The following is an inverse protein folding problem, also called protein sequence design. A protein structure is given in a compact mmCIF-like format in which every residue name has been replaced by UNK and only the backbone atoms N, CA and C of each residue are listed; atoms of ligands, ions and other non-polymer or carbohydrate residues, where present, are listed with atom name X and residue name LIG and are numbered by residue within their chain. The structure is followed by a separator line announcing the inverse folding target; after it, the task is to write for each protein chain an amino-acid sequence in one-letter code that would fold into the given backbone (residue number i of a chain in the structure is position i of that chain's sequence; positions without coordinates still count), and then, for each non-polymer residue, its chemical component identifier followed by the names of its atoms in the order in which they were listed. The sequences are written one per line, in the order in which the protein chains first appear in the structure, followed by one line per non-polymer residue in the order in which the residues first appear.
data_IF_705240934910
#
_entry.id   IF_705240934910
#
_cell.length_a   1.000
_cell.length_b   1.000
_cell.length_c   1.000
_cell.angle_alpha   90.00
_cell.angle_beta   90.00
_cell.angle_gamma   90.00
#
_symmetry.space_group_name_H-M   'P 1'
#
loop_
_entity.id
_entity.type
_entity.pdbx_description
1 polymer ?
#
# COMPACT_ATOMS: atom_id res chain seq x y z
N UNK A 1 -48.75 1.77 -3.29
CA UNK A 1 -47.52 1.88 -2.08
C UNK A 1 -46.22 0.55 -2.71
N UNK A 2 -45.04 2.11 -3.09
CA UNK A 2 -43.78 2.10 -3.61
C UNK A 2 -43.13 1.55 -2.82
N UNK A 3 -42.71 0.02 -2.81
CA UNK A 3 -41.38 -0.18 -1.88
C UNK A 3 -40.18 0.05 -2.28
N UNK A 4 -39.34 0.63 -0.56
CA UNK A 4 -38.12 1.22 -0.85
C UNK A 4 -37.03 0.10 -1.26
N UNK A 5 -36.62 -0.07 -2.50
CA UNK A 5 -35.94 -1.15 -2.32
C UNK A 5 -34.40 -0.82 -1.99
N UNK A 6 -33.95 -0.44 -0.67
CA UNK A 6 -32.23 -0.38 -0.32
C UNK A 6 -31.52 -2.24 -0.61
N UNK A 7 -30.67 -1.52 -1.36
CA UNK A 7 -29.81 -2.91 -2.13
C UNK A 7 -28.48 -2.07 -1.14
N UNK A 8 -27.80 -3.03 -0.34
CA UNK A 8 -27.14 -2.79 0.57
C UNK A 8 -25.67 -3.09 -0.08
N UNK A 9 -25.24 -3.19 -1.31
CA UNK A 9 -23.96 -3.71 -1.83
C UNK A 9 -23.04 -3.06 -1.48
N UNK A 10 -22.32 -4.06 -0.03
CA UNK A 10 -21.01 -3.97 0.24
C UNK A 10 -19.89 -5.22 0.51
N UNK A 11 -19.52 -4.80 -0.86
CA UNK A 11 -18.58 -5.92 -1.09
C UNK A 11 -17.90 -6.03 -0.20
N UNK A 12 -17.51 -6.88 0.92
CA UNK A 12 -16.00 -6.77 1.93
C UNK A 12 -14.99 -7.44 1.38
N UNK A 13 -15.33 -8.63 0.48
CA UNK A 13 -14.05 -9.50 -0.35
C UNK A 13 -12.72 -9.48 -0.03
N UNK A 14 -12.38 -7.71 0.02
CA UNK A 14 -10.87 -7.36 -0.55
C UNK A 14 -10.47 -5.90 0.43
N UNK A 15 -11.23 -6.58 1.64
CA UNK A 15 -10.85 -4.95 2.29
C UNK A 15 -9.36 -5.21 3.07
N UNK A 16 -8.68 -5.61 2.47
CA UNK A 16 -7.28 -5.96 3.11
C UNK A 16 -6.61 -5.57 1.91
N UNK A 17 -6.95 -5.61 0.59
CA UNK A 17 -6.35 -5.02 -0.38
C UNK A 17 -6.02 -3.53 -0.56
N UNK A 18 -6.50 -2.84 0.40
CA UNK A 18 -6.91 -1.50 -0.13
C UNK A 18 -4.99 -0.49 -0.32
N UNK A 19 -3.77 -1.26 -0.01
CA UNK A 19 -2.52 -0.71 -0.66
C UNK A 19 -2.41 -1.38 -2.30
N UNK A 20 -3.25 -1.98 -2.86
CA UNK A 20 -3.31 -2.38 -4.10
C UNK A 20 -3.52 -1.45 -4.54
N UNK A 21 -4.90 -0.74 -4.14
CA UNK A 21 -6.05 0.38 -4.76
C UNK A 21 -5.29 1.41 -4.45
N UNK A 22 -4.65 2.30 -3.26
CA UNK A 22 -4.35 3.11 -3.21
C UNK A 22 -2.58 3.80 -3.87
N UNK A 23 -1.85 1.97 -3.72
CA UNK A 23 -0.41 2.75 -4.45
C UNK A 23 -0.89 3.27 -5.50
N UNK A 24 -1.14 3.01 -6.73
CA UNK A 24 -1.04 3.31 -8.05
C UNK A 24 -1.62 4.83 -8.10
N UNK A 25 -2.88 5.32 -7.13
CA UNK A 25 -3.23 6.66 -6.98
C UNK A 25 -2.58 7.59 -6.60
N UNK A 26 -1.19 7.40 -5.82
CA UNK A 26 -0.66 8.53 -4.70
C UNK A 26 0.54 8.79 -6.10
N UNK A 27 0.80 7.41 -6.68
CA UNK A 27 2.04 7.33 -7.25
C UNK A 27 1.71 8.25 -8.93
N UNK A 28 0.56 8.28 -9.58
CA UNK A 28 0.00 9.00 -10.34
C UNK A 28 0.02 10.39 -10.20
N UNK A 29 -0.79 10.54 -8.93
CA UNK A 29 -0.98 12.07 -8.60
C UNK A 29 0.66 12.85 -8.38
N UNK A 30 1.59 12.15 -7.80
CA UNK A 30 3.02 12.42 -7.94
C UNK A 30 3.51 12.41 -9.06
N UNK A 31 2.58 11.86 -10.05
CA UNK A 31 4.03 11.76 -11.40
C UNK A 31 5.16 10.58 -11.21
N UNK A 32 4.64 9.79 -10.44
CA UNK A 32 5.84 8.69 -9.71
C UNK A 32 5.10 7.25 -10.69
N UNK A 33 6.14 6.59 -10.93
CA UNK A 33 6.18 4.83 -11.32
C UNK A 33 6.48 3.74 -9.92
N UNK A 34 6.34 3.02 -9.66
CA UNK A 34 7.22 2.05 -9.13
C UNK A 34 9.17 1.42 -9.33
N UNK A 35 9.42 2.05 -10.45
CA UNK A 35 10.75 2.24 -10.45
C UNK A 35 11.63 3.51 -9.68
N UNK A 36 11.00 4.40 -9.77
CA UNK A 36 11.40 5.78 -8.90
C UNK A 36 11.04 5.18 -7.45
N UNK A 37 10.88 4.51 -7.01
CA UNK A 37 10.37 4.06 -5.60
C UNK A 37 11.79 3.36 -4.67
N UNK A 38 12.30 3.74 -3.89
CA UNK A 38 13.86 3.46 -3.76
C UNK A 38 13.15 2.68 -1.78
N UNK A 39 12.52 2.53 -1.36
CA UNK A 39 12.05 2.14 -0.28
C UNK A 39 10.42 2.03 0.01
N UNK A 40 10.25 0.85 0.32
CA UNK A 40 9.00 0.46 0.73
C UNK A 40 8.78 -0.08 1.89
N UNK A 41 7.82 0.67 2.96
CA UNK A 41 7.34 0.33 4.31
C UNK A 41 5.67 0.06 4.18
N UNK A 42 5.70 -0.79 4.30
CA UNK A 42 3.71 -1.18 4.44
C UNK A 42 3.60 -1.80 5.69
N UNK A 43 2.30 -1.52 6.32
CA UNK A 43 1.40 -2.07 7.18
C UNK A 43 1.56 -3.82 6.61
N UNK A 44 2.18 -4.47 7.87
CA UNK A 44 2.13 -5.75 7.87
C UNK A 44 1.33 -6.45 8.32
N UNK A 45 -0.33 -6.74 8.20
CA UNK A 45 -1.53 -6.76 9.02
C UNK A 45 -1.56 -8.29 8.93
N UNK A 46 -1.11 -9.64 8.28
CA UNK A 46 -0.72 -9.99 7.95
C UNK A 46 0.34 -11.01 6.93
N UNK A 47 0.91 -12.30 7.10
CA UNK A 47 1.73 -12.27 6.09
C UNK A 47 1.35 -12.65 5.06
N UNK A 48 -0.19 -13.31 4.95
CA UNK A 48 -1.34 -13.69 3.90
C UNK A 48 -1.95 -12.49 2.98
N UNK A 49 -2.03 -11.10 4.08
CA UNK A 49 -2.09 -10.48 3.40
C UNK A 49 -1.19 -8.99 2.78
N UNK A 50 -0.10 -9.04 2.83
CA UNK A 50 0.69 -8.72 1.82
C UNK A 50 1.18 -9.78 0.51
N UNK A 51 1.26 -10.77 1.07
CA UNK A 51 1.72 -11.97 -0.01
C UNK A 51 0.26 -11.60 -0.94
N UNK A 52 -1.16 -11.69 -0.68
CA UNK A 52 -2.10 -11.42 -1.39
C UNK A 52 -2.36 -10.08 -2.33
N UNK A 53 -1.76 -8.76 -1.73
CA UNK A 53 -1.38 -7.57 -2.03
C UNK A 53 -0.70 -7.83 -2.76
N UNK A 54 0.68 -8.34 -2.91
CA UNK A 54 1.67 -8.65 -4.25
C UNK A 54 1.05 -9.13 -5.23
N UNK A 55 -0.13 -10.64 -5.47
CA UNK A 55 -0.55 -11.00 -6.31
C UNK A 55 -1.32 -10.04 -7.27
N UNK A 56 -2.28 -9.27 -6.50
CA UNK A 56 -2.98 -8.48 -7.16
C UNK A 56 -2.50 -7.45 -8.34
N UNK A 57 -1.44 -6.66 -7.31
CA UNK A 57 -0.48 -5.81 -8.38
C UNK A 57 0.21 -6.21 -9.01
N UNK A 58 0.05 -7.21 -9.22
CA UNK A 58 1.18 -8.47 -10.21
C UNK A 58 0.31 -8.65 -11.25
N UNK A 59 -0.87 -8.45 -10.98
CA UNK A 59 -2.33 -9.24 -11.78
C UNK A 59 -2.72 -7.99 -12.94
N UNK A 60 -2.73 -8.19 -13.97
CA UNK A 60 -3.26 -7.72 -14.81
C UNK A 60 -5.27 -8.14 -15.27
N UNK A 61 -5.20 -9.09 -15.25
CA UNK A 61 -6.71 -9.37 -14.99
C UNK A 61 -6.94 -8.67 -13.63
N UNK A 62 -6.37 -9.00 -12.43
CA UNK A 62 -7.06 -8.20 -11.12
C UNK A 62 -7.39 -6.24 -11.39
N UNK A 63 -6.44 -5.51 -11.97
CA UNK A 63 -6.01 -4.36 -12.52
C UNK A 63 -7.53 -4.34 -13.32
N UNK A 64 -8.08 -4.81 -14.77
CA UNK A 64 -9.06 -4.83 -15.32
C UNK A 64 -10.17 -4.54 -14.78
N UNK A 65 -10.42 -6.38 -14.12
CA UNK A 65 -11.82 -6.40 -13.57
C UNK A 65 -12.51 -5.79 -12.22
N UNK A 66 -11.43 -5.59 -11.07
CA UNK A 66 -11.50 -4.73 -10.04
C UNK A 66 -11.04 -2.92 -10.16
N UNK A 67 -10.28 -3.27 -10.72
CA UNK A 67 -9.35 -1.38 -10.33
C UNK A 67 -9.84 -0.63 -11.45
N UNK A 68 -10.75 -0.92 -12.58
CA UNK A 68 -11.03 -0.19 -13.50
C UNK A 68 -9.27 0.43 -14.49
N UNK A 69 -8.43 -0.47 -14.32
CA UNK A 69 -7.07 0.06 -14.97
C UNK A 69 -6.75 -0.60 -16.28
N UNK A 70 -5.81 -0.55 -17.20
CA UNK A 70 -5.27 -1.10 -18.35
C UNK A 70 -4.33 -2.50 -17.95
N UNK A 71 -3.57 -1.99 -17.15
CA UNK A 71 -2.50 -2.71 -16.61
C UNK A 71 -2.60 -2.94 -15.28
N UNK A 72 -1.50 -3.64 -15.17
CA UNK A 72 -0.81 -3.99 -13.57
C UNK A 72 -0.13 -3.31 -13.05
N UNK A 73 -0.12 -2.54 -11.78
CA UNK A 73 0.63 -1.65 -11.07
C UNK A 73 1.67 -2.28 -10.81
N UNK A 74 2.19 -3.41 -11.19
CA UNK A 74 3.69 -3.81 -10.53
C UNK A 74 3.96 -4.77 -9.12
N UNK A 75 4.48 -5.31 -8.94
CA UNK A 75 4.74 -5.91 -7.80
C UNK A 75 6.11 -4.96 -7.10
N UNK A 76 6.36 -4.66 -5.97
CA UNK A 76 7.49 -3.59 -5.35
C UNK A 76 8.12 -4.56 -5.02
N UNK A 77 9.90 -4.40 -5.89
CA UNK A 77 11.01 -5.46 -5.67
C UNK A 77 11.08 -5.29 -4.16
N UNK A 78 11.00 -6.98 -3.85
CA UNK A 78 10.86 -7.44 -2.60
C UNK A 78 12.23 -7.34 -2.03
N UNK A 79 13.12 -6.48 -2.25
CA UNK A 79 14.64 -6.40 -1.85
C UNK A 79 14.63 -4.64 -1.26
N UNK A 80 13.60 -4.21 -1.66
CA UNK A 80 13.49 -2.87 -1.17
C UNK A 80 12.43 -2.83 -0.38
N UNK A 81 11.79 -3.77 0.13
CA UNK A 81 9.99 -3.90 1.13
C UNK A 81 10.69 -4.28 2.61
N UNK A 82 10.63 -3.38 3.18
CA UNK A 82 10.06 -3.51 4.72
C UNK A 82 11.59 -4.26 5.26
N UNK A 83 12.74 -3.99 4.63
CA UNK A 83 14.03 -4.42 4.99
C UNK A 83 14.42 -4.28 6.40
N UNK A 84 13.98 -2.84 6.99
CA UNK A 84 14.01 -2.96 9.00
C UNK A 84 12.70 -3.69 9.64
N UNK A 85 12.30 -4.80 9.15
CA UNK A 85 11.05 -5.39 9.60
C UNK A 85 9.84 -4.74 9.51
N UNK A 86 8.35 -4.93 9.76
CA UNK A 86 7.63 -4.73 9.68
C UNK A 86 6.74 -4.99 10.95
N UNK A 87 4.83 -4.41 11.14
CA UNK A 87 4.24 -4.62 11.96
C UNK A 87 4.12 -6.27 12.41
N UNK A 88 4.18 -7.63 11.52
CA UNK A 88 4.17 -8.55 11.66
C UNK A 88 5.22 -9.49 12.72
N UNK A 89 7.10 -8.19 12.69
CA UNK A 89 7.47 -8.37 13.82
C UNK A 89 7.53 -7.85 15.10
N UNK A 90 7.73 -6.40 14.40
CA UNK A 90 7.85 -5.17 15.85
C UNK A 90 6.38 -5.20 16.35
N UNK A 91 5.19 -5.81 15.78
CA UNK A 91 3.67 -5.50 16.24
C UNK A 91 3.30 -4.22 15.95
N UNK A 92 1.74 -4.26 16.10
CA UNK A 92 0.99 -3.22 15.35
C UNK A 92 -0.17 -2.54 16.48
N UNK A 93 0.04 -1.80 17.38
CA UNK A 93 -0.26 -0.97 18.04
C UNK A 93 -1.21 0.21 17.05
N UNK A 94 -2.69 0.00 17.16
CA UNK A 94 -3.63 0.62 16.50
C UNK A 94 -3.55 2.27 16.61
N UNK A 95 -3.58 3.00 15.43
CA UNK A 95 -3.63 4.14 15.23
C UNK A 95 -2.23 5.02 15.33
N UNK A 96 -1.33 4.25 15.92
CA UNK A 96 0.61 4.45 15.98
C UNK A 96 1.03 4.34 15.29
N UNK A 97 1.16 3.07 14.69
CA UNK A 97 2.03 2.12 13.54
C UNK A 97 2.19 2.92 12.08
N UNK A 98 1.21 4.01 11.88
CA UNK A 98 0.98 4.87 10.49
C UNK A 98 2.39 5.58 10.50
N UNK A 99 2.83 6.24 12.02
CA UNK A 99 3.77 6.79 12.44
C UNK A 99 5.19 6.20 11.84
N UNK A 100 4.94 5.20 12.72
CA UNK A 100 6.19 4.37 12.49
C UNK A 100 6.97 3.91 11.41
N UNK A 101 5.63 3.60 9.88
CA UNK A 101 6.33 3.30 8.77
C UNK A 101 6.51 4.54 8.33
N UNK A 102 6.32 5.50 8.31
CA UNK A 102 6.77 6.96 7.31
C UNK A 102 8.07 7.21 8.18
N UNK A 103 8.38 7.54 9.95
CA UNK A 103 9.69 7.38 10.51
C UNK A 103 10.48 6.50 9.75
N UNK A 104 10.22 5.20 9.77
CA UNK A 104 10.80 4.21 9.38
C UNK A 104 11.57 4.09 7.96
N UNK A 105 10.18 4.60 6.48
CA UNK A 105 11.07 5.27 5.42
C UNK A 105 11.68 6.09 4.99
N UNK A 106 11.59 7.37 6.16
CA UNK A 106 12.11 8.36 5.89
C UNK A 106 13.81 8.24 6.28
N UNK A 107 13.93 7.14 7.68
CA UNK A 107 14.88 6.92 8.23
C UNK A 107 16.17 5.97 7.69
N UNK A 108 15.20 5.27 6.38
CA UNK A 108 15.69 4.51 5.42
C UNK A 108 16.68 4.88 4.11
N UNK A 109 15.60 5.55 3.24
CA UNK A 109 16.39 6.91 2.85
C UNK A 109 17.19 7.69 2.74
N UNK A 110 17.36 8.23 4.23
CA UNK A 110 18.62 8.88 4.81
C UNK A 110 19.86 7.63 5.28
N UNK A 111 19.21 6.59 5.48
CA UNK A 111 20.33 5.24 5.84
C UNK A 111 21.37 5.06 4.78
N UNK A 112 20.09 3.90 4.28
CA UNK A 112 20.49 3.51 3.05
C UNK A 112 20.77 4.05 1.20
N UNK A 113 20.11 5.11 1.43
CA UNK A 113 20.20 6.20 0.20
C UNK A 113 19.10 6.04 0.10
N UNK A 114 18.76 6.85 -1.23
CA UNK A 114 17.49 6.86 -1.81
C UNK A 114 16.67 8.61 -2.00
N UNK A 115 15.48 8.43 -3.15
CA UNK A 115 15.22 10.19 -3.02
C UNK A 115 13.84 9.44 -2.53
N UNK A 116 12.87 8.23 -3.00
CA UNK A 116 11.15 8.34 -3.00
C UNK A 116 11.33 7.05 -2.17
N UNK A 117 10.22 7.24 -0.91
CA UNK A 117 9.45 6.12 -0.39
C UNK A 117 8.52 6.15 -0.24
N UNK A 118 7.48 4.87 -0.43
CA UNK A 118 6.42 4.45 -0.39
C UNK A 118 6.04 4.13 0.90
N UNK A 119 4.99 4.55 1.62
CA UNK A 119 4.45 3.89 2.60
C UNK A 119 2.94 3.51 2.53
N UNK A 120 2.46 2.91 2.55
CA UNK A 120 1.03 2.32 2.50
C UNK A 120 1.05 1.56 3.41
N UNK A 121 -0.69 1.16 3.63
CA UNK A 121 -1.38 0.40 4.83
C UNK A 121 -2.84 0.11 4.39
N UNK A 122 -2.87 -0.82 5.09
CA UNK A 122 -4.70 -1.58 4.78
C UNK A 122 -5.27 -0.90 6.47
N UNK A 123 -6.21 -0.83 6.60
CA UNK A 123 -6.63 -0.44 7.92
C UNK A 123 -8.67 -1.31 7.78
N UNK A 124 -8.71 -1.13 9.14
CA UNK A 124 -9.98 -1.38 9.64
C UNK A 124 -11.30 -0.52 8.60
N UNK A 125 -12.14 -1.17 8.47
CA UNK A 125 -13.16 -0.07 8.06
C UNK A 125 -13.11 -0.34 6.49
N UNK A 126 -12.23 -1.27 6.21
CA UNK A 126 -12.02 -1.76 4.44
C UNK A 126 -11.59 -0.14 3.83
N UNK A 127 -10.91 0.74 4.51
CA UNK A 127 -10.10 1.65 3.62
C UNK A 127 -8.11 1.03 3.88
N UNK A 128 -7.82 2.41 3.30
CA UNK A 128 -6.21 1.50 3.36
C UNK A 128 -5.60 3.53 2.84
N UNK A 129 -4.43 3.60 3.02
CA UNK A 129 -3.53 4.49 2.68
C UNK A 129 -2.16 4.31 1.75
N UNK A 130 -2.12 5.82 0.94
CA UNK A 130 -0.67 5.48 0.46
C UNK A 130 0.26 7.18 0.47
N UNK A 131 1.74 6.76 0.94
CA UNK A 131 2.02 8.48 0.74
C UNK A 131 3.40 7.96 0.31
N UNK A 132 3.67 9.11 -0.05
CA UNK A 132 4.99 9.01 -0.97
C UNK A 132 5.99 10.27 0.43
N UNK A 133 6.70 9.47 0.77
CA UNK A 133 8.24 10.06 1.23
C UNK A 133 9.97 10.95 0.43
N UNK A 134 9.42 12.26 0.39
CA UNK A 134 10.76 12.59 -0.21
C UNK A 134 11.91 12.68 0.91
N UNK A 135 13.45 12.00 0.10
CA UNK A 135 14.70 12.34 1.24
C UNK A 135 14.60 14.09 0.88
N UNK A 136 15.12 14.48 2.12
CA UNK A 136 15.64 15.72 2.17
C UNK A 136 17.25 15.98 1.96
N UNK A 137 17.77 16.87 1.35
CA UNK A 137 19.20 16.82 0.92
C UNK A 137 20.03 16.88 2.74
N UNK A 138 20.89 16.75 2.50
CA UNK A 138 21.68 16.88 3.74
C UNK A 138 22.43 18.17 3.83
#
# INVERSE_FOLDING_TARGET
RSFLKIKFLRYYLFFLFRPTYATPKVLEKAGLTMNDIDAFEFHEAFSGQILANFKAMDSDWFAQNYMGRKTKIGLPPLEKFNNWGGSLSLGHPFGATGCRLVMAAANRLRKEGGQYGLVAACAAGGQGHAMIVEAYPK
#
